data_IF_919996311918
#
_entry.id   IF_919996311918
#
_cell.length_a   1.000
_cell.length_b   1.000
_cell.length_c   1.000
_cell.angle_alpha   90.00
_cell.angle_beta   90.00
_cell.angle_gamma   90.00
#
_symmetry.space_group_name_H-M   'P 1'
#
loop_
_entity.id
_entity.type
_entity.pdbx_description
1 polymer ?
#
# COMPACT_ATOMS: atom_id res chain seq x y z
N UNK A 1 36.55 25.25 23.07
CA UNK A 1 35.99 23.59 22.74
C UNK A 1 34.95 23.85 22.00
N UNK A 2 33.78 24.25 21.88
CA UNK A 2 32.66 23.94 21.77
C UNK A 2 31.75 23.45 20.69
N UNK A 3 32.49 24.40 19.32
CA UNK A 3 32.14 24.73 18.25
C UNK A 3 32.60 23.86 17.50
N UNK A 4 33.60 22.74 17.65
CA UNK A 4 33.70 21.31 16.63
C UNK A 4 32.83 20.49 17.43
N UNK A 5 32.88 20.15 18.59
CA UNK A 5 31.75 18.80 19.36
C UNK A 5 30.76 19.22 18.90
N UNK A 6 29.69 20.48 18.90
CA UNK A 6 28.49 20.91 18.35
C UNK A 6 27.99 20.57 16.66
N UNK A 7 29.36 20.65 15.81
CA UNK A 7 28.93 20.04 14.52
C UNK A 7 28.88 18.51 14.14
N UNK A 8 30.14 17.60 14.86
CA UNK A 8 30.33 16.23 15.03
C UNK A 8 28.89 15.73 15.88
N UNK A 9 28.45 16.54 16.75
CA UNK A 9 26.78 15.91 17.52
C UNK A 9 25.79 16.10 16.18
N UNK A 10 25.40 17.13 15.32
CA UNK A 10 24.77 16.98 14.56
C UNK A 10 24.47 15.76 13.89
N UNK A 11 25.80 15.61 12.97
CA UNK A 11 25.73 14.22 11.91
C UNK A 11 26.14 13.35 12.49
N UNK A 12 26.38 13.07 14.10
CA UNK A 12 26.19 11.81 14.78
C UNK A 12 24.66 11.57 14.79
N UNK A 13 23.73 12.19 15.54
CA UNK A 13 22.51 12.58 15.81
C UNK A 13 21.55 12.25 14.48
N UNK A 14 22.01 12.67 13.42
CA UNK A 14 21.15 12.66 11.84
C UNK A 14 21.83 10.87 11.32
N UNK A 15 22.54 10.66 11.59
CA UNK A 15 23.17 9.08 11.37
C UNK A 15 22.36 8.27 12.18
N UNK A 16 22.52 8.40 13.65
CA UNK A 16 21.67 7.42 14.69
C UNK A 16 20.06 7.66 14.21
N UNK A 17 19.48 8.92 13.72
CA UNK A 17 18.03 9.08 13.28
C UNK A 17 17.69 8.01 12.11
N UNK A 18 19.12 8.21 10.90
CA UNK A 18 18.91 7.60 9.94
C UNK A 18 18.61 5.83 10.45
N UNK A 19 19.53 5.35 11.14
CA UNK A 19 19.98 3.80 11.53
C UNK A 19 18.72 3.29 12.23
N UNK A 20 18.06 4.28 13.08
CA UNK A 20 16.87 3.78 13.96
C UNK A 20 16.06 4.05 12.95
N UNK A 21 15.43 4.68 12.46
CA UNK A 21 14.54 4.63 11.00
C UNK A 21 14.24 3.42 10.59
N UNK A 22 15.75 3.10 10.21
CA UNK A 22 15.91 1.87 9.23
C UNK A 22 15.67 0.54 9.87
N UNK A 23 16.30 0.23 11.20
CA UNK A 23 16.20 -0.55 12.19
C UNK A 23 14.69 -1.04 12.50
N UNK A 24 13.59 0.18 12.66
CA UNK A 24 12.32 0.18 12.63
C UNK A 24 11.38 -0.26 11.74
N UNK A 25 11.69 0.23 11.15
CA UNK A 25 11.88 -0.57 9.81
C UNK A 25 11.49 -1.51 9.02
N UNK A 26 13.03 -2.26 9.45
CA UNK A 26 13.41 -3.69 9.08
C UNK A 26 12.74 -5.02 10.72
N UNK A 27 11.96 -3.90 11.18
CA UNK A 27 11.78 -4.97 12.54
C UNK A 27 12.89 -5.78 13.44
N UNK A 28 13.41 -5.17 13.71
CA UNK A 28 14.79 -5.18 14.20
C UNK A 28 15.01 -5.06 15.65
N UNK A 29 14.10 -3.95 15.67
CA UNK A 29 13.95 -2.75 17.42
C UNK A 29 12.81 -2.37 17.16
N UNK A 30 12.14 -2.72 18.51
CA UNK A 30 10.99 -2.54 19.40
C UNK A 30 10.55 -1.52 20.59
N UNK A 31 10.90 -0.41 20.25
CA UNK A 31 10.98 0.38 20.58
C UNK A 31 9.46 1.75 20.42
N UNK A 32 9.23 2.67 21.66
CA UNK A 32 8.12 3.08 21.59
C UNK A 32 8.21 4.55 20.52
N UNK A 33 7.43 4.21 19.94
CA UNK A 33 7.14 5.77 18.60
C UNK A 33 7.67 6.83 19.06
N UNK A 34 7.96 7.53 20.06
CA UNK A 34 8.39 8.70 21.10
C UNK A 34 9.36 8.97 20.89
N UNK A 35 10.60 7.90 20.69
CA UNK A 35 11.84 7.47 20.90
C UNK A 35 12.64 7.81 19.67
N UNK A 36 11.94 7.42 18.28
CA UNK A 36 12.16 8.54 17.10
C UNK A 36 11.57 9.59 16.43
N UNK A 37 11.10 10.03 17.44
CA UNK A 37 10.21 11.49 17.32
C UNK A 37 10.82 12.39 18.22
N UNK A 38 11.40 12.52 18.95
CA UNK A 38 12.40 13.09 20.27
C UNK A 38 13.57 13.11 19.19
N UNK A 39 14.53 12.27 19.00
CA UNK A 39 15.39 11.87 18.23
C UNK A 39 15.35 12.62 16.71
N UNK A 40 14.49 12.75 15.36
CA UNK A 40 14.18 13.75 14.38
C UNK A 40 13.92 14.58 14.94
N UNK A 41 12.87 15.28 15.92
CA UNK A 41 13.08 16.70 16.44
C UNK A 41 14.67 16.80 16.70
N UNK A 42 15.47 15.90 17.81
CA UNK A 42 16.49 16.64 17.64
C UNK A 42 17.60 16.98 16.92
N UNK A 43 17.55 15.88 15.44
CA UNK A 43 18.43 16.70 14.35
C UNK A 43 17.39 17.82 14.08
N UNK A 44 16.38 18.07 14.00
CA UNK A 44 15.81 19.50 13.37
C UNK A 44 15.84 20.46 13.62
N UNK A 45 15.91 20.75 15.59
CA UNK A 45 16.52 21.63 16.24
C UNK A 45 17.89 21.93 16.34
N UNK A 46 19.33 20.90 16.14
CA UNK A 46 20.27 21.11 15.70
C UNK A 46 21.14 21.60 14.16
N UNK A 47 19.87 21.25 13.52
CA UNK A 47 19.97 21.68 11.90
C UNK A 47 19.90 23.44 11.77
N UNK A 48 18.55 23.61 12.72
CA UNK A 48 17.93 24.91 12.80
C UNK A 48 18.63 25.81 13.50
N UNK A 49 19.43 25.39 14.79
CA UNK A 49 20.23 26.30 15.52
C UNK A 49 21.32 26.23 14.89
N UNK A 50 22.06 25.74 13.77
CA UNK A 50 23.54 25.95 12.98
C UNK A 50 22.84 26.76 11.56
N UNK A 51 21.60 26.64 11.33
CA UNK A 51 20.98 27.41 10.44
C UNK A 51 21.19 29.18 10.96
N UNK A 52 20.54 29.35 11.97
CA UNK A 52 20.77 30.95 12.97
C UNK A 52 22.13 31.63 13.27
N UNK A 53 22.63 30.06 13.81
CA UNK A 53 24.50 30.65 13.91
C UNK A 53 24.88 31.33 12.60
N UNK A 54 24.35 30.56 11.09
CA UNK A 54 25.07 30.92 9.78
C UNK A 54 24.46 32.26 9.45
N UNK A 55 23.38 32.40 9.78
CA UNK A 55 22.49 33.76 9.72
C UNK A 55 23.17 34.86 10.22
N UNK A 56 23.90 34.46 11.89
CA UNK A 56 24.36 35.53 12.33
C UNK A 56 25.35 36.08 11.86
N UNK A 57 25.91 35.04 11.70
CA UNK A 57 27.53 35.48 10.75
C UNK A 57 27.85 35.96 9.50
N UNK A 58 27.04 35.82 8.79
CA UNK A 58 26.28 36.72 7.28
C UNK A 58 25.78 38.16 7.60
N UNK A 59 24.78 38.00 8.81
CA UNK A 59 24.58 39.39 9.30
C UNK A 59 25.26 40.37 9.73
N UNK A 60 26.51 39.52 10.67
CA UNK A 60 27.56 40.68 11.69
C UNK A 60 28.78 40.94 10.59
N UNK A 61 28.38 40.61 9.37
CA UNK A 61 29.53 41.01 8.21
C UNK A 61 31.20 39.58 8.52
N UNK A 62 30.87 39.17 9.28
CA UNK A 62 32.38 38.76 9.90
C UNK A 62 32.17 37.46 8.90
N UNK A 63 32.12 36.88 7.98
CA UNK A 63 32.33 35.89 6.72
C UNK A 63 30.95 35.70 5.89
N UNK A 64 31.43 36.54 4.54
CA UNK A 64 31.05 35.91 3.45
C UNK A 64 31.46 35.27 2.36
N UNK A 65 31.81 34.13 2.81
CA UNK A 65 32.23 33.37 1.94
C UNK A 65 31.38 32.02 1.48
N UNK A 66 31.50 31.75 -0.07
CA UNK A 66 30.83 30.67 -0.71
C UNK A 66 30.24 29.68 0.30
N UNK A 67 31.43 29.32 1.09
CA UNK A 67 31.44 27.74 2.21
C UNK A 67 30.01 27.98 2.85
N UNK A 68 30.03 29.23 3.65
CA UNK A 68 28.67 29.65 4.78
C UNK A 68 27.71 30.00 3.92
N UNK A 69 27.21 30.13 2.62
CA UNK A 69 26.42 29.84 1.74
C UNK A 69 25.59 28.52 1.56
N UNK A 70 26.72 27.46 0.71
CA UNK A 70 26.96 26.24 1.04
C UNK A 70 26.30 25.81 2.21
N UNK A 71 26.78 25.80 3.36
CA UNK A 71 26.57 25.45 4.62
C UNK A 71 25.33 25.86 5.16
N UNK A 72 24.42 26.61 4.75
CA UNK A 72 23.12 27.73 5.42
C UNK A 72 22.43 26.63 3.95
N UNK A 73 22.69 26.94 2.90
CA UNK A 73 21.79 25.65 1.95
C UNK A 73 21.55 24.26 2.28
N UNK A 74 22.83 23.75 2.74
CA UNK A 74 22.58 21.92 3.81
C UNK A 74 21.60 21.89 4.52
N UNK A 75 21.92 22.72 5.90
CA UNK A 75 21.65 22.59 6.85
C UNK A 75 19.67 22.89 7.03
N UNK A 76 19.21 24.05 5.81
CA UNK A 76 17.96 24.09 5.19
C UNK A 76 17.79 22.79 4.39
N UNK A 77 18.49 22.31 3.69
CA UNK A 77 17.74 21.09 3.56
C UNK A 77 17.64 19.66 4.42
N UNK A 78 18.33 19.56 4.66
CA UNK A 78 18.07 18.51 6.19
C UNK A 78 17.34 18.94 6.79
N UNK A 79 16.91 20.23 7.20
CA UNK A 79 15.63 20.36 8.54
C UNK A 79 14.97 20.27 7.69
N UNK A 80 14.78 20.94 6.50
CA UNK A 80 13.42 20.65 5.93
C UNK A 80 12.94 19.02 5.30
N UNK A 81 14.04 17.93 4.65
CA UNK A 81 13.67 16.89 4.70
C UNK A 81 13.04 16.24 5.74
N UNK A 82 14.10 16.26 7.31
CA UNK A 82 14.01 16.10 7.79
C UNK A 82 12.68 15.89 8.99
N UNK A 83 12.12 17.35 8.89
CA UNK A 83 10.73 17.84 9.28
C UNK A 83 9.89 17.13 8.53
N UNK A 84 10.19 17.17 6.59
CA UNK A 84 8.96 16.85 6.26
C UNK A 84 8.66 15.28 6.42
N UNK A 85 9.18 14.82 6.87
CA UNK A 85 9.72 13.02 7.00
C UNK A 85 8.98 12.75 7.86
N UNK A 86 9.00 13.93 9.44
CA UNK A 86 8.87 13.60 10.54
C UNK A 86 7.17 13.26 10.36
N UNK A 87 6.93 14.99 9.97
CA UNK A 87 5.33 15.07 9.56
C UNK A 87 4.65 14.17 9.01
N UNK A 88 5.20 13.54 7.91
CA UNK A 88 4.41 12.58 7.04
C UNK A 88 4.37 11.31 7.51
N UNK A 89 5.52 10.87 8.69
CA UNK A 89 4.93 9.83 9.94
C UNK A 89 4.37 10.05 10.90
N UNK A 90 4.32 11.34 11.23
CA UNK A 90 3.37 11.58 12.66
C UNK A 90 1.82 11.75 11.93
N UNK A 91 1.66 12.02 11.39
CA UNK A 91 0.31 12.60 10.79
C UNK A 91 -0.17 11.65 9.37
N UNK A 92 0.76 10.86 9.04
CA UNK A 92 0.34 9.72 8.34
C UNK A 92 -0.84 8.51 8.22
N UNK A 93 -1.14 7.74 7.18
CA UNK A 93 -2.52 7.22 6.94
C UNK A 93 -1.95 6.56 5.84
N UNK A 94 -2.22 5.07 6.37
CA UNK A 94 -1.73 3.96 5.22
C UNK A 94 -2.10 2.84 5.28
N UNK A 95 -3.21 2.35 4.45
CA UNK A 95 -4.05 0.54 4.62
C UNK A 95 -4.29 0.16 3.27
N UNK A 96 -5.16 -0.69 3.01
CA UNK A 96 -5.98 -0.89 2.46
C UNK A 96 -6.93 -1.83 2.34
N UNK A 97 -8.01 -1.95 1.71
CA UNK A 97 -9.14 -2.94 1.50
C UNK A 97 -9.37 -3.43 0.15
N UNK A 98 -9.75 -4.49 0.41
CA UNK A 98 -10.12 -5.59 -0.24
C UNK A 98 -11.70 -5.47 -1.07
N UNK A 99 -12.08 -5.13 -2.26
CA UNK A 99 -13.81 -5.17 -2.29
C UNK A 99 -14.02 -5.44 -3.54
N UNK A 100 -15.37 -6.54 -3.34
CA UNK A 100 -15.47 -7.30 -4.63
C UNK A 100 -16.43 -5.72 -5.13
N UNK A 101 -17.03 -6.55 -6.45
CA UNK A 101 -17.77 -5.59 -7.18
C UNK A 101 -19.42 -5.41 -5.83
N UNK A 102 -20.47 -4.05 -6.22
CA UNK A 102 -21.21 -3.90 -5.62
C UNK A 102 -20.79 -4.12 -4.02
N UNK A 103 -19.69 -4.31 -3.32
CA UNK A 103 -19.33 -4.23 -2.00
C UNK A 103 -19.04 -3.07 -1.39
N UNK A 104 -19.64 -2.29 -0.14
CA UNK A 104 -18.65 -1.33 0.60
C UNK A 104 -18.22 -1.94 1.90
N UNK A 105 -17.40 -0.85 2.48
CA UNK A 105 -16.60 -1.17 2.87
C UNK A 105 -16.30 0.44 4.44
N UNK A 106 -16.68 0.65 5.63
CA UNK A 106 -16.11 1.38 6.10
C UNK A 106 -14.74 1.48 6.68
N UNK A 107 -13.72 2.34 6.06
CA UNK A 107 -12.38 2.40 6.44
C UNK A 107 -12.23 2.69 7.99
N UNK A 108 -12.64 2.53 8.82
CA UNK A 108 -12.75 2.97 10.34
C UNK A 108 -12.53 1.93 11.05
N UNK A 109 -13.00 0.35 10.82
CA UNK A 109 -13.30 -0.76 11.79
C UNK A 109 -12.49 -1.80 11.10
N UNK A 110 -10.77 -1.83 11.04
CA UNK A 110 -9.93 -2.55 10.52
C UNK A 110 -10.68 -3.79 10.59
N UNK A 111 -12.00 -4.17 11.03
CA UNK A 111 -12.50 -5.57 10.09
C UNK A 111 -11.90 -5.69 8.85
N UNK A 112 -12.53 -4.70 8.00
CA UNK A 112 -12.59 -4.36 6.22
C UNK A 112 -11.22 -3.91 5.97
N UNK A 113 -10.71 -3.17 6.64
CA UNK A 113 -9.61 -2.41 6.01
C UNK A 113 -7.93 -3.24 6.60
N UNK A 114 -7.53 -3.85 6.15
CA UNK A 114 -6.48 -5.05 5.83
C UNK A 114 -5.26 -4.03 6.01
N UNK A 115 -4.04 -4.36 7.41
CA UNK A 115 -2.90 -3.82 6.55
C UNK A 115 -2.70 -2.21 7.34
N UNK A 116 -3.29 -1.77 8.29
CA UNK A 116 -3.55 -0.40 8.75
C UNK A 116 -2.11 0.23 9.50
N UNK A 117 -1.54 0.97 9.50
CA UNK A 117 -0.20 1.77 9.82
C UNK A 117 -0.54 3.45 10.09
N UNK A 118 -1.25 4.05 11.20
CA UNK A 118 -1.74 5.11 11.31
C UNK A 118 -0.12 5.66 11.86
N UNK A 119 0.34 6.95 11.61
CA UNK A 119 1.05 7.51 12.41
C UNK A 119 0.21 7.82 14.05
N UNK A 120 1.69 8.42 14.57
CA UNK A 120 1.34 8.47 16.11
C UNK A 120 0.42 9.64 16.60
N UNK A 121 0.59 10.54 15.60
CA UNK A 121 -0.61 11.84 15.23
C UNK A 121 -1.85 11.76 14.55
N UNK A 122 -2.29 10.74 13.62
CA UNK A 122 -3.17 10.74 12.97
C UNK A 122 -4.45 10.66 13.42
N UNK A 123 -5.50 11.21 12.16
CA UNK A 123 -6.29 11.80 12.74
C UNK A 123 -6.62 11.01 12.03
N UNK A 124 -7.91 9.97 12.93
CA UNK A 124 -8.68 8.97 12.63
C UNK A 124 -10.01 8.85 12.40
N UNK A 125 -10.49 10.17 12.37
CA UNK A 125 -12.22 10.61 11.95
C UNK A 125 -11.73 11.14 10.53
N UNK A 126 -10.35 10.79 9.98
CA UNK A 126 -10.04 10.86 8.36
C UNK A 126 -10.41 9.61 7.47
N UNK A 127 -10.44 8.46 8.34
CA UNK A 127 -11.06 7.67 7.25
C UNK A 127 -12.07 6.58 8.14
N UNK A 128 -13.13 7.38 8.62
CA UNK A 128 -14.60 7.69 9.11
C UNK A 128 -15.32 7.66 7.60
N UNK A 129 -14.48 7.24 6.45
CA UNK A 129 -15.44 7.12 5.26
C UNK A 129 -16.02 5.73 4.82
N UNK A 130 -17.00 5.80 4.30
CA UNK A 130 -17.16 4.14 3.49
C UNK A 130 -16.37 4.59 1.76
N UNK A 131 -16.65 3.37 1.44
CA UNK A 131 -15.76 2.80 0.04
C UNK A 131 -16.77 2.21 -0.24
N UNK A 132 -17.14 2.92 -1.63
CA UNK A 132 -17.55 1.42 -2.77
C UNK A 132 -16.98 0.95 -3.81
N UNK A 133 -17.22 -0.10 -4.12
CA UNK A 133 -16.26 -0.66 -5.75
C UNK A 133 -17.58 -0.62 -6.17
N UNK A 134 -18.06 0.02 -7.53
CA UNK A 134 -19.47 0.11 -8.07
C UNK A 134 -19.16 -0.68 -9.15
N UNK A 135 -17.76 -0.88 -9.97
CA UNK A 135 -17.51 -1.66 -10.96
C UNK A 135 -15.90 -1.78 -11.06
N UNK A 136 -15.28 -3.17 -11.27
CA UNK A 136 -13.86 -3.11 -12.20
C UNK A 136 -14.19 -3.23 -13.69
N UNK A 137 -13.74 -2.52 -14.41
CA UNK A 137 -13.28 -2.86 -15.86
C UNK A 137 -11.91 -3.28 -15.79
N UNK A 138 -11.85 -4.00 -16.93
CA UNK A 138 -10.92 -4.91 -17.63
C UNK A 138 -10.25 -4.55 -18.96
N UNK A 139 -9.80 -3.50 -19.44
CA UNK A 139 -9.05 -2.79 -20.65
C UNK A 139 -8.12 -3.56 -21.33
N UNK A 140 -8.09 -3.98 -21.91
CA UNK A 140 -7.20 -4.76 -22.97
C UNK A 140 -6.10 -4.56 -23.48
N UNK A 141 -4.82 -4.00 -23.13
CA UNK A 141 -3.73 -3.51 -23.81
C UNK A 141 -2.81 -4.24 -24.55
N UNK A 142 -1.95 -3.52 -25.41
CA UNK A 142 -1.05 -4.47 -26.38
C UNK A 142 -0.25 -5.36 -25.64
N UNK A 143 -0.44 -6.55 -25.51
CA UNK A 143 0.95 -7.86 -25.52
C UNK A 143 0.13 -8.48 -24.43
N UNK A 144 -1.34 -8.72 -24.60
CA UNK A 144 -2.42 -9.44 -24.01
C UNK A 144 -2.26 -9.25 -22.14
N UNK A 145 -2.47 -7.95 -21.94
CA UNK A 145 -2.20 -6.98 -21.01
C UNK A 145 -3.32 -6.25 -20.11
N UNK A 146 -4.23 -6.80 -19.02
CA UNK A 146 -5.73 -6.13 -18.86
C UNK A 146 -5.19 -5.11 -17.88
N UNK A 147 -5.53 -3.73 -18.32
CA UNK A 147 -5.60 -2.91 -17.39
C UNK A 147 -6.90 -2.68 -16.44
N UNK A 148 -6.45 -2.95 -15.36
CA UNK A 148 -8.06 -2.65 -14.34
C UNK A 148 -8.08 -1.36 -14.11
N UNK A 149 -9.97 -0.52 -14.23
CA UNK A 149 -10.46 0.45 -13.78
C UNK A 149 -11.68 0.33 -12.71
N UNK A 150 -10.50 0.64 -11.76
CA UNK A 150 -11.86 0.58 -10.41
C UNK A 150 -12.68 1.80 -10.43
N UNK A 151 -14.07 1.87 -10.47
CA UNK A 151 -15.20 2.79 -10.41
C UNK A 151 -15.38 2.74 -8.91
N UNK A 152 -14.86 3.64 -8.14
CA UNK A 152 -15.61 3.34 -6.54
C UNK A 152 -16.02 4.66 -6.41
N UNK A 153 -17.20 5.15 -5.03
CA UNK A 153 -17.33 6.13 -4.80
C UNK A 153 -17.45 5.90 -3.25
N UNK A 154 -16.98 7.01 -2.70
CA UNK A 154 -16.61 7.45 -1.60
C UNK A 154 -17.86 8.29 -0.99
N UNK A 155 -17.78 7.90 0.23
CA UNK A 155 -19.19 9.15 1.02
C UNK A 155 -18.18 9.35 2.61
N UNK A 156 -18.50 10.43 2.22
CA UNK A 156 -17.94 11.22 3.93
C UNK A 156 -19.06 11.83 4.59
N UNK A 157 -19.56 11.65 5.68
CA UNK A 157 -20.16 12.29 6.25
C UNK A 157 -21.96 12.30 5.44
N UNK A 158 -22.14 13.47 5.80
CA UNK A 158 -23.17 14.37 5.12
C UNK A 158 -22.65 15.12 3.61
N UNK A 159 -21.36 14.57 3.56
CA UNK A 159 -20.88 15.42 1.52
C UNK A 159 -21.82 14.57 0.54
N UNK A 160 -22.05 15.04 -0.58
CA UNK A 160 -22.48 14.54 -1.49
C UNK A 160 -21.01 13.41 -1.77
N UNK A 161 -21.76 12.00 -2.46
CA UNK A 161 -20.78 10.73 -2.52
C UNK A 161 -19.65 11.51 -3.93
N UNK A 162 -18.42 11.50 -3.97
CA UNK A 162 -17.53 11.14 -4.74
C UNK A 162 -17.03 10.12 -5.49
N UNK A 163 -17.73 10.07 -6.92
CA UNK A 163 -16.79 9.19 -8.40
C UNK A 163 -15.80 9.10 -8.61
N UNK A 164 -14.81 8.32 -7.63
CA UNK A 164 -13.83 8.15 -8.61
C UNK A 164 -13.15 7.14 -9.42
N UNK A 165 -12.25 7.29 -10.59
CA UNK A 165 -11.61 6.58 -11.07
C UNK A 165 -10.78 6.06 -11.00
N UNK A 166 -10.06 4.80 -10.53
CA UNK A 166 -8.80 4.70 -10.30
C UNK A 166 -7.91 3.96 -11.09
N UNK A 167 -6.49 3.69 -11.62
CA UNK A 167 -5.79 3.03 -12.50
C UNK A 167 -4.42 2.67 -11.88
N UNK A 168 -3.68 1.90 -12.55
CA UNK A 168 -2.28 1.81 -11.90
C UNK A 168 -1.68 3.25 -12.60
N UNK A 169 -2.19 4.16 -13.19
CA UNK A 169 -1.47 5.63 -13.14
C UNK A 169 -1.88 6.47 -12.99
N UNK A 170 -3.43 6.24 -12.34
CA UNK A 170 -4.13 7.52 -12.20
C UNK A 170 -5.00 7.05 -10.85
N UNK A 171 -4.33 7.88 -9.78
CA UNK A 171 -4.97 8.37 -8.53
C UNK A 171 -6.43 8.78 -8.33
N UNK A 172 -7.29 8.35 -7.35
CA UNK A 172 -8.40 9.39 -6.89
C UNK A 172 -7.96 10.18 -5.51
N UNK A 173 -8.89 11.24 -5.52
CA UNK A 173 -8.83 11.89 -4.34
C UNK A 173 -9.95 12.56 -3.76
N UNK A 174 -10.32 12.42 -2.41
CA UNK A 174 -11.47 12.38 -1.77
C UNK A 174 -10.90 13.35 -0.73
N UNK A 175 -10.75 14.52 -0.42
CA UNK A 175 -10.41 15.39 0.62
C UNK A 175 -9.13 15.16 0.67
N UNK A 176 -8.39 14.65 1.86
CA UNK A 176 -7.37 14.35 2.13
C UNK A 176 -6.67 12.89 1.84
N UNK A 177 -7.26 12.36 1.44
CA UNK A 177 -7.58 10.66 1.17
C UNK A 177 -7.07 10.59 0.21
N UNK A 178 -6.19 10.07 -0.36
CA UNK A 178 -5.81 9.67 -2.04
C UNK A 178 -5.94 7.97 -2.47
N UNK A 179 -6.28 7.56 -3.47
CA UNK A 179 -6.82 6.28 -3.23
C UNK A 179 -6.03 5.25 -4.53
N UNK A 180 -5.50 4.42 -4.43
CA UNK A 180 -4.82 4.23 -5.63
C UNK A 180 -4.92 2.34 -5.75
N UNK A 181 -4.79 1.85 -7.20
CA UNK A 181 -5.26 0.57 -7.36
C UNK A 181 -4.34 -0.08 -7.07
N UNK A 182 -4.31 -1.25 -6.16
CA UNK A 182 -3.06 -2.33 -5.42
C UNK A 182 -3.53 -3.31 -6.50
N UNK A 183 -3.19 -4.37 -6.00
CA UNK A 183 -4.16 -6.01 -6.65
C UNK A 183 -5.41 -6.17 -7.35
N UNK A 184 -5.94 -6.80 -7.81
CA UNK A 184 -6.83 -7.07 -8.84
C UNK A 184 -7.05 -8.56 -8.91
N UNK A 185 -8.36 -9.23 -8.35
CA UNK A 185 -8.59 -10.40 -9.11
C UNK A 185 -9.82 -10.32 -9.64
N UNK A 186 -10.52 -12.12 -9.29
CA UNK A 186 -11.53 -12.78 -9.34
C UNK A 186 -11.77 -13.17 -8.35
N UNK A 187 -13.49 -13.21 -7.53
CA UNK A 187 -13.61 -13.92 -6.09
C UNK A 187 -14.67 -14.90 -6.52
N UNK A 188 -14.58 -15.82 -6.67
CA UNK A 188 -15.72 -17.11 -7.27
C UNK A 188 -16.32 -17.35 -5.58
N UNK A 189 -17.43 -17.31 -5.96
CA UNK A 189 -18.29 -18.08 -4.96
C UNK A 189 -18.50 -19.13 -5.38
N UNK A 190 -17.75 -19.71 -4.66
CA UNK A 190 -17.76 -21.59 -4.01
C UNK A 190 -18.61 -21.93 -3.07
N UNK A 191 -19.57 -23.08 -3.51
CA UNK A 191 -20.27 -23.69 -2.66
C UNK A 191 -19.74 -25.40 -2.14
N UNK A 192 -19.95 -25.97 -1.54
CA UNK A 192 -18.82 -27.04 -0.95
C UNK A 192 -20.80 -27.58 -0.26
N UNK A 193 -21.19 -28.90 -0.60
CA UNK A 193 -22.21 -29.96 -0.28
C UNK A 193 -21.58 -31.43 -0.20
N UNK A 194 -21.89 -31.71 0.95
CA UNK A 194 -21.87 -33.00 1.41
C UNK A 194 -22.91 -33.72 1.72
N UNK A 195 -22.91 -35.35 1.19
CA UNK A 195 -23.83 -35.87 0.98
C UNK A 195 -24.73 -36.92 2.33
N UNK A 196 -24.93 -36.98 3.02
CA UNK A 196 -25.46 -37.88 4.21
C UNK A 196 -27.08 -38.05 4.50
N UNK A 197 -27.07 -38.40 5.34
CA UNK A 197 -28.97 -38.36 5.62
C UNK A 197 -29.45 -37.76 4.92
N UNK A 198 -29.23 -36.23 4.73
CA UNK A 198 -29.38 -35.06 4.19
C UNK A 198 -28.80 -34.31 3.52
N UNK A 199 -28.80 -33.56 2.70
CA UNK A 199 -27.29 -32.61 1.79
C UNK A 199 -27.44 -31.36 2.80
N UNK A 200 -26.01 -31.38 2.93
CA UNK A 200 -25.59 -29.89 4.39
C UNK A 200 -24.64 -29.36 3.33
N UNK A 201 -24.93 -27.86 3.74
CA UNK A 201 -24.20 -26.66 2.95
C UNK A 201 -22.76 -26.41 4.13
N UNK A 202 -21.80 -27.30 3.61
CA UNK A 202 -20.29 -26.96 4.24
C UNK A 202 -19.50 -25.43 4.31
N UNK A 203 -19.76 -25.27 3.38
CA UNK A 203 -18.76 -23.68 2.60
C UNK A 203 -20.26 -23.24 1.62
N UNK A 204 -19.63 -21.99 2.10
CA UNK A 204 -20.79 -21.04 0.64
C UNK A 204 -20.21 -19.70 1.09
N UNK A 205 -18.96 -19.61 0.33
CA UNK A 205 -18.60 -17.79 0.84
C UNK A 205 -17.73 -17.64 -0.69
N UNK A 206 -17.61 -16.37 -1.03
CA UNK A 206 -17.03 -15.72 -2.08
C UNK A 206 -15.29 -15.67 -1.50
N UNK A 207 -14.66 -16.20 -1.98
CA UNK A 207 -12.95 -16.89 -2.31
C UNK A 207 -12.15 -15.44 -3.39
N UNK A 208 -11.47 -14.67 -2.81
CA UNK A 208 -10.56 -13.54 -3.96
C UNK A 208 -9.18 -14.68 -4.15
N UNK A 209 -9.50 -14.60 -5.43
CA UNK A 209 -8.17 -15.44 -6.35
C UNK A 209 -7.04 -13.82 -6.70
N UNK A 210 -6.36 -14.47 -6.61
CA UNK A 210 -5.28 -13.63 -6.85
C UNK A 210 -4.03 -13.47 -8.74
N UNK A 211 -4.12 -12.55 -9.04
CA UNK A 211 -3.82 -11.96 -10.57
C UNK A 211 -2.37 -12.29 -10.05
N UNK A 212 -1.71 -13.86 -10.90
CA UNK A 212 -0.16 -14.34 -10.92
C UNK A 212 0.04 -13.85 -12.74
N UNK A 213 1.10 -13.56 -12.34
CA UNK A 213 1.70 -13.81 -13.79
C UNK A 213 2.45 -14.39 -14.61
N UNK A 214 1.59 -15.73 -15.18
CA UNK A 214 2.27 -16.81 -15.88
C UNK A 214 2.96 -16.80 -17.16
N UNK A 215 4.19 -16.71 -16.44
CA UNK A 215 5.55 -16.56 -17.60
C UNK A 215 5.27 -15.40 -18.79
N UNK A 216 5.55 -15.47 -20.16
CA UNK A 216 5.21 -15.33 -21.35
C UNK A 216 3.50 -14.79 -21.85
N UNK A 217 2.91 -16.43 -21.55
CA UNK A 217 1.98 -16.82 -21.89
C UNK A 217 0.40 -16.12 -21.64
N UNK A 218 0.84 -15.08 -20.26
CA UNK A 218 -0.53 -14.74 -20.06
C UNK A 218 -0.61 -14.04 -18.56
N UNK A 219 -1.79 -13.77 -18.47
CA UNK A 219 -2.30 -13.38 -16.52
C UNK A 219 -3.14 -14.63 -16.52
N UNK A 220 -2.83 -15.27 -15.01
CA UNK A 220 -3.60 -16.39 -14.63
C UNK A 220 -4.36 -15.70 -12.95
N UNK A 221 -5.32 -16.16 -13.01
CA UNK A 221 -5.80 -15.67 -11.60
C UNK A 221 -6.05 -17.22 -10.85
N UNK A 222 -5.13 -17.35 -9.28
CA UNK A 222 -5.03 -18.93 -8.79
C UNK A 222 -5.08 -18.08 -7.30
N UNK A 223 -6.17 -19.19 -6.85
CA UNK A 223 -6.44 -19.01 -4.86
C UNK A 223 -6.31 -20.31 -4.62
N UNK A 224 -6.09 -20.64 -3.27
CA UNK A 224 -6.25 -21.62 -2.35
C UNK A 224 -7.10 -21.94 -1.41
N UNK A 225 -7.84 -22.09 -0.93
CA UNK A 225 -8.02 -22.29 0.79
C UNK A 225 -8.23 -23.62 1.68
N UNK A 226 -8.29 -23.79 2.96
CA UNK A 226 -8.40 -24.69 3.41
C UNK A 226 -8.98 -24.42 4.54
N UNK A 227 -10.27 -26.05 5.00
CA UNK A 227 -11.37 -25.72 5.60
C UNK A 227 -10.97 -26.62 6.54
N UNK A 228 -10.47 -26.23 7.65
CA UNK A 228 -9.98 -27.35 8.34
C UNK A 228 -10.79 -27.96 9.60
N UNK A 229 -11.85 -27.62 9.70
CA UNK A 229 -12.90 -28.54 10.33
C UNK A 229 -13.28 -29.44 9.31
N UNK A 230 -13.27 -29.86 8.33
CA UNK A 230 -13.46 -30.79 7.17
C UNK A 230 -12.36 -31.80 6.74
N UNK A 231 -11.10 -31.21 7.20
CA UNK A 231 -9.78 -31.40 6.59
C UNK A 231 -9.87 -31.14 5.09
N UNK A 232 -10.76 -30.11 4.66
CA UNK A 232 -10.64 -30.03 3.10
C UNK A 232 -9.58 -28.91 2.12
N UNK A 233 -9.12 -28.98 1.39
CA UNK A 233 -8.06 -28.24 0.76
C UNK A 233 -8.63 -27.93 -0.77
N UNK A 234 -8.93 -26.58 -1.30
CA UNK A 234 -8.90 -26.24 -2.69
C UNK A 234 -8.20 -25.49 -2.79
N UNK A 235 -7.94 -26.20 -4.17
CA UNK A 235 -7.06 -24.73 -5.19
C UNK A 235 -7.67 -24.79 -6.29
N UNK A 236 -7.86 -23.70 -7.04
CA UNK A 236 -8.72 -23.22 -8.18
C UNK A 236 -7.64 -22.05 -8.95
N UNK A 237 -8.28 -22.66 -10.47
CA UNK A 237 -7.80 -21.34 -11.44
C UNK A 237 -9.23 -20.87 -12.41
N UNK A 238 -9.00 -19.72 -12.21
CA UNK A 238 -10.06 -19.07 -12.91
C UNK A 238 -9.42 -18.82 -14.50
N UNK A 239 -9.79 -19.47 -16.02
CA UNK A 239 -9.74 -19.33 -17.11
C UNK A 239 -10.67 -18.28 -17.88
N UNK A 240 -10.33 -17.33 -18.71
CA UNK A 240 -10.79 -16.61 -19.12
C UNK A 240 -11.31 -16.50 -20.56
N UNK A 241 -9.89 -17.98 -20.91
CA UNK A 241 -10.26 -17.90 -22.58
C UNK A 241 -11.71 -18.57 -23.22
N UNK A 242 -12.50 -18.38 -22.81
CA UNK A 242 -14.12 -18.75 -23.39
C UNK A 242 -14.18 -16.94 -23.28
N UNK A 243 -13.80 -16.44 -22.64
CA UNK A 243 -14.00 -14.86 -22.87
C UNK A 243 -13.94 -13.94 -24.47
N UNK A 244 -14.91 -12.96 -24.91
CA UNK A 244 -14.31 -12.16 -25.84
C UNK A 244 -13.30 -11.38 -25.89
N UNK A 245 -12.86 -10.38 -26.78
CA UNK A 245 -12.55 -9.40 -26.06
C UNK A 245 -12.94 -8.17 -25.59
N UNK A 246 -14.05 -8.26 -25.47
CA UNK A 246 -14.67 -7.61 -24.37
C UNK A 246 -15.22 -7.49 -23.04
N UNK A 247 -14.94 -9.43 -23.02
CA UNK A 247 -14.79 -10.40 -21.89
C UNK A 247 -16.22 -10.18 -21.61
N UNK A 248 -16.79 -10.74 -22.78
CA UNK A 248 -18.42 -11.63 -22.34
C UNK A 248 -18.32 -12.88 -22.98
N UNK A 249 -18.76 -13.72 -22.00
CA UNK A 249 -19.13 -15.00 -22.10
C UNK A 249 -19.04 -15.69 -20.19
N UNK A 250 -18.47 -16.99 -20.40
CA UNK A 250 -18.11 -17.03 -18.74
C UNK A 250 -17.19 -17.96 -18.59
N UNK A 251 -15.95 -17.30 -17.86
CA UNK A 251 -14.75 -17.39 -17.02
C UNK A 251 -15.04 -18.68 -16.93
N UNK A 252 -14.26 -19.85 -16.85
CA UNK A 252 -14.28 -21.50 -16.23
C UNK A 252 -13.81 -21.50 -15.04
N UNK A 253 -13.48 -21.90 -13.80
CA UNK A 253 -12.99 -22.20 -12.68
C UNK A 253 -12.31 -23.85 -12.99
N UNK A 254 -10.75 -23.99 -13.46
CA UNK A 254 -10.92 -25.29 -13.14
C UNK A 254 -10.46 -25.46 -11.32
N UNK A 255 -10.85 -26.47 -10.64
CA UNK A 255 -10.35 -26.87 -9.91
C UNK A 255 -9.62 -28.16 -8.78
N UNK A 256 -9.56 -28.01 -8.11
CA UNK A 256 -8.65 -29.75 -7.31
C UNK A 256 -8.88 -29.65 -5.72
N UNK A 257 -9.55 -30.50 -6.01
CA UNK A 257 -10.16 -31.01 -4.12
C UNK A 257 -9.56 -31.80 -3.28
N UNK A 258 -9.24 -31.55 -2.40
CA UNK A 258 -8.20 -32.55 -1.44
C UNK A 258 -8.11 -32.46 0.08
N UNK A 259 -8.47 -34.07 0.71
CA UNK A 259 -8.52 -34.33 1.82
C UNK A 259 -6.99 -34.77 2.78
N UNK A 260 -6.68 -34.73 3.78
CA UNK A 260 -5.35 -35.21 3.89
C UNK A 260 -4.40 -35.45 2.85
N UNK A 261 -4.42 -35.02 2.10
CA UNK A 261 -3.32 -35.27 0.57
C UNK A 261 -3.90 -36.02 -0.09
N UNK A 262 -4.67 -36.49 0.12
CA UNK A 262 -5.61 -37.68 -0.61
C UNK A 262 -6.31 -36.88 -1.79
N UNK A 263 -6.64 -36.73 -3.27
CA UNK A 263 -7.30 -36.09 -4.20
C UNK A 263 -8.95 -36.71 -4.31
N UNK A 264 -9.68 -35.62 -3.78
CA UNK A 264 -10.77 -35.70 -3.82
C UNK A 264 -11.99 -36.00 -5.17
N UNK A 265 -11.20 -35.05 -6.01
CA UNK A 265 -11.81 -34.84 -7.50
C UNK A 265 -10.92 -33.51 -8.14
N UNK A 266 -11.04 -33.35 -9.42
CA UNK A 266 -10.81 -32.04 -10.52
C UNK A 266 -11.34 -32.42 -11.48
N UNK A 267 -11.86 -30.92 -11.53
CA UNK A 267 -12.39 -30.36 -12.60
C UNK A 267 -12.40 -28.92 -13.21
N UNK A 268 -13.31 -28.87 -14.29
CA UNK A 268 -13.67 -27.44 -15.12
C UNK A 268 -14.67 -27.09 -14.62
N UNK A 269 -15.24 -26.09 -13.89
CA UNK A 269 -16.98 -25.37 -14.43
C UNK A 269 -17.39 -24.51 -14.37
N UNK A 270 -18.22 -24.13 -14.84
CA UNK A 270 -18.85 -23.22 -15.52
C UNK A 270 -19.60 -22.47 -13.88
N UNK A 271 -20.19 -20.79 -14.13
CA UNK A 271 -21.31 -20.73 -13.09
C UNK A 271 -22.27 -21.26 -13.51
N UNK A 272 -22.32 -21.66 -12.09
CA UNK A 272 -24.11 -22.36 -11.66
C UNK A 272 -23.95 -23.78 -12.15
N UNK A 273 -22.54 -24.18 -12.44
CA UNK A 273 -22.19 -26.35 -12.12
C UNK A 273 -21.90 -26.45 -10.86
N UNK A 274 -21.97 -27.54 -10.60
CA UNK A 274 -21.27 -28.75 -9.61
C UNK A 274 -20.56 -29.50 -10.09
N UNK A 275 -19.88 -30.21 -9.83
CA UNK A 275 -18.62 -31.46 -9.62
C UNK A 275 -19.32 -32.50 -8.33
N UNK A 276 -19.71 -33.55 -8.80
CA UNK A 276 -19.50 -34.78 -7.73
C UNK A 276 -18.02 -34.84 -7.56
N UNK A 277 -17.63 -34.76 -6.32
CA UNK A 277 -16.27 -35.50 -5.25
C UNK A 277 -16.65 -36.65 -4.71
N UNK A 278 -15.49 -37.45 -4.63
CA UNK A 278 -15.39 -38.45 -3.72
C UNK A 278 -16.18 -38.21 -2.37
N UNK A 279 -16.11 -39.38 -1.97
CA UNK A 279 -16.91 -39.26 -0.21
C UNK A 279 -17.97 -38.73 0.02
N UNK A 280 -18.71 -38.44 -0.70
CA UNK A 280 -20.00 -37.59 -0.75
C UNK A 280 -20.42 -36.29 -1.55
N UNK A 281 -18.79 -35.63 -1.32
CA UNK A 281 -18.91 -34.32 -1.22
C UNK A 281 -19.22 -33.88 -2.70
N UNK A 282 -19.90 -32.64 -2.86
CA UNK A 282 -20.09 -32.00 -3.87
C UNK A 282 -19.40 -30.31 -3.96
N UNK A 283 -19.00 -29.75 -5.11
CA UNK A 283 -18.43 -28.96 -5.25
C UNK A 283 -18.84 -27.74 -6.68
N UNK A 284 -19.45 -26.50 -6.20
CA UNK A 284 -19.97 -25.80 -6.92
C UNK A 284 -19.30 -24.00 -7.23
N UNK A 285 -19.88 -23.54 -8.54
CA UNK A 285 -19.01 -22.65 -8.70
C UNK A 285 -20.71 -21.44 -8.94
N UNK A 286 -20.89 -20.97 -8.24
CA UNK A 286 -22.44 -20.43 -7.98
C UNK A 286 -22.14 -19.22 -8.58
N UNK A 287 -21.03 -18.28 -8.54
CA UNK A 287 -20.96 -16.85 -9.11
C UNK A 287 -19.62 -16.08 -9.19
N UNK A 288 -19.15 -15.29 -10.03
CA UNK A 288 -18.32 -14.53 -9.92
C UNK A 288 -18.24 -13.49 -9.81
N UNK A 289 -17.57 -12.54 -9.27
CA UNK A 289 -16.87 -11.13 -8.67
C UNK A 289 -16.01 -11.00 -9.73
N UNK A 290 -15.74 -9.77 -9.78
CA UNK A 290 -14.09 -9.18 -9.92
C UNK A 290 -13.97 -8.17 -8.98
N UNK A 291 -12.82 -8.38 -8.06
CA UNK A 291 -12.23 -7.65 -7.42
C UNK A 291 -10.90 -6.92 -6.84
N UNK A 292 -10.72 -5.84 -6.32
CA UNK A 292 -9.83 -4.80 -6.26
C UNK A 292 -9.58 -4.32 -4.82
N UNK A 293 -8.13 -4.43 -4.95
CA UNK A 293 -7.45 -3.97 -3.58
C UNK A 293 -7.42 -2.09 -3.61
N UNK A 294 -7.68 -1.49 -3.20
CA UNK A 294 -7.99 -0.34 -2.86
C UNK A 294 -7.30 0.66 -1.91
N UNK A 295 -5.96 0.91 -2.31
CA UNK A 295 -4.71 1.23 -1.68
C UNK A 295 -5.60 2.80 -1.18
N UNK A 296 -5.16 2.94 0.78
CA UNK A 296 -5.99 4.43 0.55
C UNK A 296 -4.66 5.05 1.57
N UNK A 297 -4.26 6.78 1.00
CA UNK A 297 -3.43 6.94 2.00
C UNK A 297 -3.28 8.44 1.81
N UNK A 298 -2.74 9.30 2.84
CA UNK A 298 -2.69 10.35 3.15
C UNK A 298 -2.47 11.05 2.56
N UNK A 299 -2.56 12.53 1.75
CA UNK A 299 -1.47 13.50 0.74
C UNK A 299 -0.52 13.31 1.61
N UNK A 300 1.22 13.13 1.06
CA UNK A 300 2.17 12.91 1.61
C UNK A 300 2.45 14.57 1.48
N UNK A 301 3.35 14.90 2.66
CA UNK A 301 4.62 16.12 2.99
C UNK A 301 5.98 15.66 1.82
N UNK A 302 5.61 15.29 0.29
CA UNK A 302 6.65 14.36 -0.21
C UNK A 302 7.44 15.90 -0.95
N UNK A 303 6.54 16.46 -1.39
CA UNK A 303 7.18 17.82 -1.71
C UNK A 303 8.47 18.67 -0.93
N UNK A 304 8.10 18.40 0.18
CA UNK A 304 9.23 18.63 1.08
C UNK A 304 10.14 18.01 1.60
N UNK A 305 9.91 17.06 1.42
CA UNK A 305 10.76 15.88 1.32
C UNK A 305 11.96 15.68 0.51
N UNK A 306 11.29 16.01 -0.89
CA UNK A 306 11.69 16.41 -2.04
C UNK A 306 12.41 17.65 -2.08
N UNK A 307 12.33 18.56 -1.54
CA UNK A 307 13.01 19.94 -2.15
C UNK A 307 14.42 20.37 -0.88
N UNK A 308 13.80 19.20 0.48
CA UNK A 308 14.94 19.12 1.14
C UNK A 308 15.85 18.10 0.59
N UNK A 309 15.98 17.31 0.47
CA UNK A 309 16.42 16.43 -0.17
C UNK A 309 17.91 16.94 -1.00
N UNK A 310 16.98 17.27 -2.37
CA UNK A 310 17.58 18.17 -3.40
C UNK A 310 18.52 19.36 -2.97
N UNK A 311 18.13 20.37 -1.96
CA UNK A 311 18.74 21.41 -1.13
C UNK A 311 19.84 21.07 -0.48
N UNK A 312 19.77 20.21 0.12
CA UNK A 312 20.67 19.28 1.13
C UNK A 312 22.13 18.69 -0.14
N UNK A 313 21.54 18.17 -0.67
CA UNK A 313 22.38 17.47 -1.60
C UNK A 313 23.16 19.14 -2.71
N UNK A 314 22.81 19.69 -2.86
CA UNK A 314 23.14 21.05 -3.70
C UNK A 314 24.12 21.67 -2.68
N UNK A 315 23.94 22.00 -1.67
CA UNK A 315 24.43 22.70 -0.02
C UNK A 315 25.99 21.56 -0.29
N UNK A 316 25.62 20.33 -0.57
CA UNK A 316 26.87 19.54 -0.05
C UNK A 316 27.98 19.66 -1.33
N UNK A 317 27.19 19.98 -2.42
CA UNK A 317 28.30 20.02 -3.22
C UNK A 317 28.82 21.10 -3.70
N UNK A 318 28.47 21.94 -3.37
CA UNK A 318 28.66 23.78 -3.14
C UNK A 318 29.88 23.82 -2.66
N UNK A 319 29.26 23.08 -1.03
CA UNK A 319 30.50 23.25 0.23
C UNK A 319 31.83 22.44 -0.40
N UNK A 320 31.54 21.07 -1.18
CA UNK A 320 32.72 20.66 -1.71
C UNK A 320 33.41 21.52 -2.83
N UNK A 321 32.84 21.84 -4.25
CA UNK A 321 33.53 22.92 -4.76
C UNK A 321 33.53 24.12 -4.14
N UNK A 322 33.47 24.79 -3.20
CA UNK A 322 34.32 25.74 -2.48
C UNK A 322 35.28 25.33 -1.73
N UNK A 323 35.98 24.20 -0.67
CA UNK A 323 36.72 23.45 -0.33
C UNK A 323 37.70 22.94 -1.71
N UNK A 324 37.69 22.33 -2.76
CA UNK A 324 38.71 22.53 -3.79
C UNK A 324 39.40 23.51 -4.43
N UNK A 325 38.42 25.07 -4.50
CA UNK A 325 38.94 26.21 -4.80
C UNK A 325 40.06 27.17 -3.94
N UNK A 326 40.01 26.18 -2.39
CA UNK A 326 40.67 26.46 -1.78
C UNK A 326 42.18 25.90 -1.39
N UNK A 327 42.13 24.70 -2.42
CA UNK A 327 43.42 24.41 -2.29
C UNK A 327 44.19 24.61 -3.66
#
# INVERSE_FOLDING_TARGET
MGRKWFTILRWVALAVAVLDLAALKAGVFHHPHIVLAVLMTTVILLFVARLVQLAILALTGRKRSLSAGAGMVLAAGIALAVAGGLANWLFGLQGYVILAEQEKAQLRDGAELQVFDPGPLADIEEIGVLVGLEELELVPREGDTFLPVSRITVWRGHEQPALLEITPSTNGAAGPLRFYQGAFGFAPRIVILRSGETEETVFDQVVPFLTERSGPDGIRFSGSFAKEDQDLRVEGTIRLDSLDENLRGHATLDLTVSSSAKLLGSGSLLPGHFAELDEGYRIGFADLKMWSEIVVSRRSYGPAVLTGTFLALFGGILMQAARWRRR
#
